data_IF_387075767286
#
_entry.id   IF_387075767286
#
_cell.length_a   1.000
_cell.length_b   1.000
_cell.length_c   1.000
_cell.angle_alpha   90.00
_cell.angle_beta   90.00
_cell.angle_gamma   90.00
#
_symmetry.space_group_name_H-M   'P 1'
#
loop_
_entity.id
_entity.type
_entity.pdbx_description
1 polymer ?
#
# COMPACT_ATOMS: atom_id res chain seq x y z
N UNK A 1 9.39 -3.97 2.61
CA UNK A 1 8.44 -2.47 2.27
C UNK A 1 9.56 -1.76 2.41
N UNK A 2 9.54 -0.48 1.27
CA UNK A 2 10.47 0.52 1.63
C UNK A 2 9.90 1.46 1.02
N UNK A 3 10.23 2.79 1.78
CA UNK A 3 9.78 4.05 1.33
C UNK A 3 10.87 4.46 -0.03
N UNK A 4 10.61 5.16 -1.48
CA UNK A 4 11.15 5.85 -2.20
C UNK A 4 12.11 6.26 -2.18
N UNK A 5 12.10 7.14 -0.73
CA UNK A 5 13.57 8.16 -0.23
C UNK A 5 14.26 7.13 0.47
N UNK A 6 14.06 5.88 0.98
CA UNK A 6 14.56 5.01 1.77
C UNK A 6 15.89 4.03 0.75
N UNK A 7 15.23 3.21 -0.43
CA UNK A 7 15.62 2.90 -1.60
C UNK A 7 17.14 3.52 -1.93
N UNK A 8 17.80 4.30 -2.35
CA UNK A 8 18.76 4.91 -2.80
C UNK A 8 19.74 4.56 -1.57
N UNK A 9 19.72 4.46 0.08
CA UNK A 9 20.16 3.93 1.14
C UNK A 9 20.87 2.27 0.74
N UNK A 10 19.90 1.52 0.93
CA UNK A 10 19.86 0.14 0.42
C UNK A 10 20.90 -0.37 -0.76
N UNK A 11 20.57 0.66 -1.69
CA UNK A 11 21.15 -0.14 -2.78
C UNK A 11 21.72 0.13 -3.93
N UNK A 12 21.72 1.50 -4.35
CA UNK A 12 22.79 2.42 -5.15
C UNK A 12 21.63 2.77 -6.52
N UNK A 13 21.98 2.49 -7.61
CA UNK A 13 21.60 3.20 -8.86
C UNK A 13 20.13 2.34 -9.39
N UNK A 14 20.00 1.26 -8.96
CA UNK A 14 19.24 0.46 -9.30
C UNK A 14 18.25 -0.11 -7.97
N UNK A 15 17.73 0.54 -7.15
CA UNK A 15 17.78 -0.70 -5.98
C UNK A 15 16.96 -1.67 -5.80
N UNK A 16 16.13 -1.81 -6.74
CA UNK A 16 15.11 -2.93 -6.78
C UNK A 16 16.05 -4.09 -7.44
N UNK A 17 16.84 -3.97 -8.70
CA UNK A 17 17.51 -5.08 -8.84
C UNK A 17 18.73 -5.51 -8.12
N UNK A 18 19.35 -4.90 -7.40
CA UNK A 18 20.62 -4.82 -6.13
C UNK A 18 19.49 -5.65 -5.04
N UNK A 19 18.30 -5.29 -4.48
CA UNK A 19 17.40 -6.28 -3.80
C UNK A 19 17.41 -8.09 -4.00
N UNK A 20 16.84 -7.92 -5.82
CA UNK A 20 16.84 -9.37 -6.07
C UNK A 20 17.69 -9.69 -6.05
N UNK A 21 19.23 -9.20 -6.41
CA UNK A 21 20.38 -10.10 -6.70
C UNK A 21 20.61 -10.34 -4.88
N UNK A 22 20.19 -9.90 -4.23
CA UNK A 22 20.10 -10.04 -2.98
C UNK A 22 19.60 -11.30 -2.41
N UNK A 23 18.82 -12.02 -3.09
CA UNK A 23 17.82 -12.82 -2.37
C UNK A 23 16.50 -12.34 -2.22
N UNK A 24 16.11 -11.14 -1.84
CA UNK A 24 14.94 -10.59 -1.77
C UNK A 24 13.97 -11.16 -3.09
N UNK A 25 12.37 -11.76 -3.02
CA UNK A 25 11.91 -12.11 -4.12
C UNK A 25 10.83 -11.52 -3.87
N UNK A 26 10.45 -9.86 -3.37
CA UNK A 26 9.58 -9.53 -3.85
C UNK A 26 9.67 -8.07 -3.16
N UNK A 27 9.55 -6.74 -3.84
CA UNK A 27 9.97 -5.98 -3.55
C UNK A 27 8.61 -4.38 -3.44
N UNK A 28 8.58 -3.89 -2.20
CA UNK A 28 7.19 -3.34 -2.21
C UNK A 28 7.78 -1.91 -2.33
N UNK A 29 7.18 -0.56 -2.61
CA UNK A 29 7.70 0.60 -2.82
C UNK A 29 6.95 1.58 -3.04
N UNK A 30 6.96 2.24 -1.63
CA UNK A 30 5.81 3.81 -1.40
C UNK A 30 6.24 4.76 -2.06
N UNK A 31 4.86 5.19 -2.69
CA UNK A 31 5.80 6.71 -3.68
C UNK A 31 4.44 7.73 -3.16
N UNK A 32 4.26 7.59 -1.69
CA UNK A 32 3.45 8.95 -1.08
C UNK A 32 2.35 9.46 -1.97
N UNK A 33 2.19 10.23 -2.30
CA UNK A 33 1.16 11.28 -3.64
C UNK A 33 0.98 10.11 -4.63
N UNK A 34 2.25 9.82 -5.51
CA UNK A 34 2.33 8.82 -6.63
C UNK A 34 1.70 7.37 -6.38
N UNK A 35 1.02 6.96 -4.81
CA UNK A 35 0.72 5.67 -4.76
C UNK A 35 2.15 4.55 -4.08
N UNK A 36 2.12 3.42 -5.38
CA UNK A 36 3.32 2.51 -4.69
C UNK A 36 3.29 1.28 -5.86
N UNK A 37 4.22 0.65 -6.08
CA UNK A 37 4.98 0.04 -6.88
C UNK A 37 5.19 -1.43 -6.19
N UNK A 38 4.77 -3.02 -6.55
CA UNK A 38 4.90 -3.87 -6.31
C UNK A 38 6.29 -4.74 -7.38
N UNK A 39 7.09 -5.38 -7.37
CA UNK A 39 7.98 -6.23 -7.98
C UNK A 39 8.26 -7.37 -7.74
N UNK A 40 8.33 -8.45 -8.42
CA UNK A 40 8.79 -9.45 -8.32
C UNK A 40 9.68 -9.84 -9.57
N UNK A 41 10.28 -11.14 -9.06
CA UNK A 41 11.09 -11.49 -10.43
C UNK A 41 10.20 -11.76 -11.72
N UNK A 42 9.15 -12.01 -11.74
CA UNK A 42 8.57 -11.70 -13.27
C UNK A 42 7.12 -10.76 -13.44
N UNK A 43 7.17 -10.03 -12.41
CA UNK A 43 5.96 -8.96 -12.64
C UNK A 43 6.50 -7.78 -11.59
N UNK A 44 6.18 -6.05 -12.31
CA UNK A 44 5.94 -4.97 -12.02
C UNK A 44 4.49 -4.54 -12.13
N UNK A 45 4.32 -4.56 -10.98
CA UNK A 45 2.73 -3.61 -10.55
C UNK A 45 2.78 -2.29 -9.80
N UNK A 46 1.97 -1.24 -10.66
CA UNK A 46 2.16 -0.09 -9.97
C UNK A 46 0.37 0.49 -9.78
N UNK A 47 0.31 1.23 -8.51
CA UNK A 47 -1.17 1.29 -8.06
C UNK A 47 -0.71 2.54 -7.82
N UNK A 48 -1.96 4.15 -8.43
CA UNK A 48 -1.86 5.19 -7.81
C UNK A 48 -2.20 5.46 -6.58
N UNK A 49 -1.77 6.76 -5.96
CA UNK A 49 -2.61 6.79 -4.54
C UNK A 49 -3.90 6.97 -4.80
N UNK A 50 -4.94 6.51 -3.76
CA UNK A 50 -6.21 6.23 -3.33
C UNK A 50 -6.19 8.28 -2.94
N UNK A 51 -7.43 8.79 -3.77
CA UNK A 51 -7.70 10.34 -3.38
C UNK A 51 -8.71 10.53 -2.19
N UNK A 52 -8.36 10.87 -1.18
CA UNK A 52 -8.94 11.38 0.06
C UNK A 52 -8.43 12.42 0.85
N UNK A 53 -9.45 13.12 1.62
CA UNK A 53 -8.87 14.46 2.54
C UNK A 53 -7.83 13.85 3.28
N UNK A 54 -6.81 14.39 3.68
CA UNK A 54 -5.44 14.15 4.42
C UNK A 54 -6.40 14.38 5.93
N UNK A 55 -6.08 13.87 7.37
CA UNK A 55 -6.56 13.93 8.29
C UNK A 55 -5.61 14.01 9.18
N UNK A 56 -4.67 12.79 9.16
CA UNK A 56 -3.58 12.93 9.97
C UNK A 56 -3.02 11.97 8.88
N UNK A 57 -1.45 11.59 8.72
CA UNK A 57 -0.46 11.31 8.24
C UNK A 57 -0.16 9.38 9.14
N UNK A 58 -0.35 9.97 10.52
CA UNK A 58 0.51 8.93 10.96
C UNK A 58 -0.13 7.19 11.41
N UNK A 59 0.77 6.12 11.04
CA UNK A 59 -0.06 5.08 10.86
C UNK A 59 -0.65 4.81 9.43
N UNK A 60 -0.49 5.34 8.58
CA UNK A 60 -0.52 5.39 7.21
C UNK A 60 0.32 4.43 5.94
N UNK A 61 1.86 4.38 7.04
CA UNK A 61 3.07 3.13 6.37
C UNK A 61 2.87 2.00 7.04
N UNK A 62 2.38 1.62 8.48
CA UNK A 62 1.89 0.37 9.09
C UNK A 62 0.14 0.02 7.99
N UNK A 63 -0.57 0.85 7.92
CA UNK A 63 -2.15 0.92 7.22
C UNK A 63 -1.52 -0.19 5.76
N UNK A 64 -0.64 1.09 5.46
CA UNK A 64 -0.33 0.02 4.21
C UNK A 64 0.18 -1.17 4.00
N UNK A 65 1.55 -1.20 5.06
CA UNK A 65 2.03 -2.86 5.06
C UNK A 65 0.76 -3.96 5.56
N UNK A 66 -0.08 -3.60 6.82
CA UNK A 66 -1.35 -4.57 7.11
C UNK A 66 -1.68 -4.93 5.89
N UNK A 67 -2.29 -3.53 4.99
CA UNK A 67 -3.27 -3.83 3.94
C UNK A 67 -2.50 -5.09 3.45
N UNK A 68 -1.49 -4.93 2.56
CA UNK A 68 -0.16 -6.08 1.75
C UNK A 68 -0.44 -7.31 2.24
N UNK A 69 -0.05 -7.52 3.30
CA UNK A 69 0.03 -8.20 4.09
C UNK A 69 -1.04 -9.78 4.04
N UNK A 70 -2.39 -8.27 4.60
CA UNK A 70 -3.54 -8.90 4.31
C UNK A 70 -3.80 -9.57 3.48
N UNK A 71 -3.97 -8.73 1.90
CA UNK A 71 -3.87 -9.76 1.04
C UNK A 71 -3.19 -11.31 0.55
N UNK A 72 -1.54 -10.59 0.74
CA UNK A 72 -0.90 -12.02 0.54
C UNK A 72 -1.23 -13.21 1.36
N UNK A 73 -2.13 -13.06 2.59
CA UNK A 73 -2.43 -14.17 3.23
C UNK A 73 -3.46 -14.91 2.96
N UNK A 74 -4.53 -14.02 2.09
CA UNK A 74 -5.44 -14.16 1.36
C UNK A 74 -5.44 -15.12 0.14
N UNK A 75 -4.30 -14.87 -0.31
CA UNK A 75 -3.66 -15.70 -1.35
C UNK A 75 -4.26 -14.63 -2.55
N UNK A 76 -4.60 -13.33 -2.38
CA UNK A 76 -4.63 -12.51 -3.64
C UNK A 76 -3.35 -12.40 -4.12
N UNK A 77 -3.85 -12.07 -5.78
CA UNK A 77 -2.80 -11.54 -7.04
C UNK A 77 -2.14 -10.62 -6.15
N UNK A 78 -0.63 -10.24 -7.06
CA UNK A 78 -0.12 -8.88 -6.66
C UNK A 78 -0.52 -7.49 -7.24
N UNK A 79 -1.11 -7.62 -7.81
CA UNK A 79 -2.10 -6.49 -8.21
C UNK A 79 -3.64 -6.03 -6.79
N UNK A 80 -3.90 -6.94 -6.28
CA UNK A 80 -5.15 -7.12 -5.34
C UNK A 80 -4.25 -6.88 -3.84
N UNK A 81 -3.24 -7.57 -3.98
CA UNK A 81 -2.71 -7.00 -2.37
C UNK A 81 -2.26 -5.76 -2.84
N UNK A 82 -1.40 -5.17 -3.44
CA UNK A 82 -0.88 -3.32 -3.22
C UNK A 82 -2.05 -2.40 -4.21
N UNK A 83 -3.44 -2.93 -4.36
CA UNK A 83 -4.45 -2.46 -4.30
C UNK A 83 -4.99 -2.13 -3.25
N UNK A 84 -5.26 -3.04 -2.17
CA UNK A 84 -5.49 -2.64 -1.11
C UNK A 84 -4.53 -2.59 0.16
N UNK A 85 -3.12 -2.29 -0.29
CA UNK A 85 -2.72 -1.80 0.16
C UNK A 85 -2.90 -0.01 0.25
N UNK A 86 -3.02 0.36 -1.06
CA UNK A 86 -3.04 1.46 -1.33
C UNK A 86 -4.28 2.12 -0.46
N UNK A 87 -5.45 1.27 -0.59
CA UNK A 87 -6.37 1.39 0.02
C UNK A 87 -6.73 1.72 1.30
N UNK A 88 -6.26 0.73 2.31
CA UNK A 88 -6.14 0.66 3.58
C UNK A 88 -5.35 2.01 4.06
N UNK A 89 -3.86 2.36 3.39
CA UNK A 89 -3.17 3.52 3.26
C UNK A 89 -4.02 5.00 3.39
N UNK A 90 -4.92 4.82 2.48
CA UNK A 90 -5.60 6.26 2.56
C UNK A 90 -6.77 5.68 3.35
N UNK A 91 -7.31 4.95 3.46
CA UNK A 91 -8.47 5.01 5.30
C UNK A 91 -7.45 5.68 6.11
N UNK A 92 -6.47 4.89 6.84
CA UNK A 92 -5.61 5.49 8.08
C UNK A 92 -5.48 6.82 7.79
N UNK A 93 -5.19 7.87 6.64
CA UNK A 93 -4.76 9.07 6.51
C UNK A 93 -6.39 10.25 6.25
N UNK A 94 -7.47 9.11 6.07
CA UNK A 94 -8.59 9.88 6.31
C UNK A 94 -9.15 10.30 7.73
N UNK A 95 -8.96 9.66 8.78
CA UNK A 95 -9.12 9.46 10.00
C UNK A 95 -8.44 10.06 11.17
N UNK A 96 -9.02 10.61 12.42
CA UNK A 96 -8.14 11.14 13.34
C UNK A 96 -7.67 10.04 13.95
N UNK A 97 -6.62 9.68 14.18
CA UNK A 97 -5.82 8.50 14.98
C UNK A 97 -5.29 7.35 14.74
N UNK A 98 -4.17 6.62 15.47
CA UNK A 98 -3.54 6.40 14.57
C UNK A 98 -3.59 4.46 14.22
N UNK A 99 -4.85 4.38 14.58
CA UNK A 99 -5.78 3.02 14.50
C UNK A 99 -7.31 3.29 14.41
N UNK A 100 -8.19 4.33 14.89
CA UNK A 100 -9.43 4.34 14.89
C UNK A 100 -10.12 4.30 13.40
N UNK A 101 -9.29 4.98 12.29
CA UNK A 101 -9.51 4.92 11.38
C UNK A 101 -9.55 3.77 10.26
N UNK A 102 -8.49 2.60 10.61
CA UNK A 102 -8.43 1.32 9.32
C UNK A 102 -9.71 0.46 9.27
N UNK A 103 -9.97 0.19 8.06
CA UNK A 103 -11.47 -0.25 7.37
C UNK A 103 -11.35 -2.00 7.74
N UNK A 104 -12.87 -2.05 8.71
CA UNK A 104 -12.81 -3.67 8.03
C UNK A 104 -12.69 -4.64 6.69
N UNK A 105 -12.99 -5.66 6.91
CA UNK A 105 -12.58 -5.99 5.86
C UNK A 105 -14.19 -5.64 4.81
N UNK A 106 -14.93 -5.76 5.04
CA UNK A 106 -16.34 -5.12 4.62
C UNK A 106 -16.46 -3.78 3.81
N UNK A 107 -15.74 -3.13 4.84
CA UNK A 107 -15.50 -1.57 4.44
C UNK A 107 -14.50 -1.39 3.29
N UNK A 108 -13.16 -2.71 2.60
CA UNK A 108 -12.85 -1.55 1.96
C UNK A 108 -13.12 -1.50 0.63
N UNK A 109 -14.58 -1.53 0.05
CA UNK A 109 -15.17 -1.68 -1.33
C UNK A 109 -15.57 -0.37 -1.66
N UNK A 110 -15.32 0.95 0.14
CA UNK A 110 -16.15 1.93 0.16
C UNK A 110 -15.75 2.58 -0.95
N UNK A 111 -14.30 2.73 -1.22
CA UNK A 111 -13.64 3.99 -1.88
C UNK A 111 -14.26 3.61 -3.66
N UNK A 112 -14.27 2.59 -3.64
CA UNK A 112 -15.09 2.24 -4.98
C UNK A 112 -16.44 2.57 -4.95
N UNK A 113 -17.18 3.24 -4.39
CA UNK A 113 -19.00 3.13 -4.03
C UNK A 113 -19.03 4.58 -4.63
N UNK A 114 -19.87 4.29 -5.22
CA UNK A 114 -20.54 6.20 -5.46
C UNK A 114 -20.70 7.11 -3.98
N UNK A 115 -20.27 7.75 -4.41
CA UNK A 115 -20.24 8.90 -3.02
C UNK A 115 -21.93 8.84 -2.58
N UNK A 116 -21.94 8.25 -1.15
CA UNK A 116 -23.20 8.46 -0.26
C UNK A 116 -23.66 6.90 -0.44
N UNK A 117 -23.23 6.21 -0.34
CA UNK A 117 -23.26 4.29 -0.20
C UNK A 117 -22.89 4.42 1.47
N UNK A 118 -23.82 4.16 2.22
CA UNK A 118 -23.44 3.22 3.81
C UNK A 118 -23.65 2.05 3.54
N UNK A 119 -22.28 1.36 4.44
CA UNK A 119 -22.16 0.02 4.50
C UNK A 119 -23.08 -0.09 6.08
N UNK A 120 -23.90 -1.36 6.07
CA UNK A 120 -24.65 -1.52 7.80
C UNK A 120 -23.72 -3.01 8.47
#
# INVERSE_FOLDING_TARGET
MASDDELPVLAGTDPVAALFAAGVREVVVKRGAAGASAYTVTEAVERPARSVPVVDTVGAGDAFVAGYLSGLLDGVDLAARLDRAVTTGAFAVAARGDWEGLPTRTELGLLDAVPGTTVR
#
